data_IF_423398400392
#
_entry.id   IF_423398400392
#
_cell.length_a   1.000
_cell.length_b   1.000
_cell.length_c   1.000
_cell.angle_alpha   90.00
_cell.angle_beta   90.00
_cell.angle_gamma   90.00
#
_symmetry.space_group_name_H-M   'P 1'
#
loop_
_entity.id
_entity.type
_entity.pdbx_description
1 polymer ?
#
# COMPACT_ATOMS: atom_id res chain seq x y z
N UNK A 1 -1.86 12.03 4.72
CA UNK A 1 -0.75 11.53 3.96
C UNK A 1 -1.17 10.75 2.67
N UNK A 2 -0.93 11.43 1.35
CA UNK A 2 -1.33 11.02 0.11
C UNK A 2 -0.15 10.41 -0.57
N UNK A 3 -0.25 8.61 -1.37
CA UNK A 3 0.68 8.82 -1.89
C UNK A 3 0.32 7.69 -3.37
N UNK A 4 0.87 7.90 -4.74
CA UNK A 4 0.78 7.10 -5.23
C UNK A 4 1.08 5.38 -5.12
N UNK A 5 0.69 4.76 -5.74
CA UNK A 5 0.92 3.34 -4.98
C UNK A 5 0.14 1.80 -5.75
N UNK A 6 0.18 0.77 -5.75
CA UNK A 6 0.42 -0.39 -6.64
C UNK A 6 -0.35 -1.52 -5.66
N UNK A 7 -1.20 -1.67 -6.07
CA UNK A 7 -1.90 -3.38 -5.55
C UNK A 7 -2.18 -4.06 -6.38
N UNK A 8 -1.36 -5.35 -5.61
CA UNK A 8 -0.88 -6.64 -6.37
C UNK A 8 -1.48 -7.15 -6.64
N UNK A 9 -2.23 -7.65 -7.40
CA UNK A 9 -3.05 -8.74 -8.01
C UNK A 9 -2.89 -10.22 -8.86
N UNK A 10 -2.75 -11.32 -8.14
CA UNK A 10 -2.22 -12.27 -9.15
C UNK A 10 -0.32 -11.80 -9.56
N UNK A 11 -0.14 -12.35 -10.81
CA UNK A 11 0.82 -12.15 -11.25
C UNK A 11 0.94 -10.57 -12.49
N UNK A 12 -0.03 -10.91 -12.72
CA UNK A 12 -0.13 -9.64 -14.04
C UNK A 12 -1.54 -8.46 -13.79
N UNK A 13 -2.10 -8.88 -12.94
CA UNK A 13 -3.45 -7.99 -12.20
C UNK A 13 -2.88 -7.14 -11.56
N UNK A 14 -2.02 -6.35 -11.16
CA UNK A 14 -1.73 -5.38 -10.49
C UNK A 14 -2.27 -3.77 -11.08
N UNK A 15 -2.90 -3.12 -10.06
CA UNK A 15 -3.26 -2.48 -10.19
C UNK A 15 -2.85 -0.84 -9.60
N UNK A 16 -2.99 0.21 -10.31
CA UNK A 16 -2.59 1.62 -9.65
C UNK A 16 -3.93 2.20 -9.18
N UNK A 17 -2.87 3.15 -8.48
CA UNK A 17 -4.22 3.79 -7.42
C UNK A 17 -3.59 4.46 -6.52
N UNK A 18 -4.00 5.22 -5.66
CA UNK A 18 -3.60 6.19 -4.69
C UNK A 18 -3.76 5.67 -3.25
N UNK A 19 -3.47 5.61 -1.97
CA UNK A 19 -3.37 5.49 -1.65
C UNK A 19 -3.37 6.90 -0.35
N UNK A 20 -4.47 6.80 0.69
CA UNK A 20 -4.28 8.21 2.02
C UNK A 20 -4.91 7.55 3.37
N UNK A 21 -3.79 8.38 4.04
CA UNK A 21 -4.24 8.41 5.78
C UNK A 21 -4.75 9.49 6.02
N UNK A 22 -5.29 9.48 6.73
CA UNK A 22 -6.32 11.23 7.23
C UNK A 22 -7.30 10.84 8.08
N UNK A 23 -6.71 11.43 9.72
CA UNK A 23 -8.03 11.77 10.57
C UNK A 23 -8.48 9.88 10.78
N UNK A 24 -7.54 9.60 11.40
CA UNK A 24 -7.53 7.82 11.70
C UNK A 24 -7.94 7.00 10.58
N UNK A 25 -8.42 7.66 9.36
CA UNK A 25 -8.88 6.61 7.88
C UNK A 25 -8.20 6.27 7.09
N UNK A 26 -7.82 4.94 6.88
CA UNK A 26 -7.15 4.31 5.23
C UNK A 26 -8.23 4.51 4.15
N UNK A 27 -7.90 5.29 3.62
CA UNK A 27 -8.19 5.11 1.86
C UNK A 27 -7.61 4.46 0.83
N UNK A 28 -8.39 3.72 0.34
CA UNK A 28 -7.61 3.01 -1.24
C UNK A 28 -8.36 3.80 -2.61
N UNK A 29 -8.04 4.20 -3.61
CA UNK A 29 -8.60 4.43 -4.67
C UNK A 29 -7.90 4.33 -5.89
N UNK A 30 -8.61 3.32 -6.56
CA UNK A 30 -7.90 2.58 -7.59
C UNK A 30 -8.43 2.99 -9.08
N UNK A 31 -7.42 3.67 -10.02
CA UNK A 31 -7.67 3.85 -11.47
C UNK A 31 -8.79 3.42 -11.96
N UNK A 32 -9.07 2.16 -11.28
CA UNK A 32 -10.28 1.78 -11.90
C UNK A 32 -11.42 0.45 -10.77
N UNK A 33 -12.61 -0.03 -10.97
CA UNK A 33 -13.11 -0.62 -9.63
C UNK A 33 -13.47 0.35 -8.61
N UNK A 34 -13.94 -0.60 -7.55
CA UNK A 34 -14.13 -0.65 -6.62
C UNK A 34 -12.61 -0.17 -5.42
N UNK A 35 -12.55 0.61 -4.42
CA UNK A 35 -11.72 1.06 -3.57
C UNK A 35 -12.14 0.96 -2.29
N UNK A 36 -11.89 1.72 -0.92
CA UNK A 36 -12.60 1.38 0.28
C UNK A 36 -11.74 2.59 0.75
N UNK A 37 -12.72 2.85 2.17
CA UNK A 37 -12.23 4.08 3.30
C UNK A 37 -12.65 3.45 4.61
N UNK A 38 -11.99 3.20 5.13
CA UNK A 38 -12.11 2.68 6.44
C UNK A 38 -11.79 3.23 7.43
N UNK A 39 -11.66 3.18 8.44
CA UNK A 39 -11.37 3.60 10.44
C UNK A 39 -9.79 2.26 10.33
N UNK A 40 -8.49 3.10 10.88
CA UNK A 40 -7.20 2.29 10.97
C UNK A 40 -7.48 1.21 11.94
N UNK A 41 -8.26 1.25 12.59
CA UNK A 41 -8.77 0.09 13.76
C UNK A 41 -9.37 -0.87 12.67
N UNK A 42 -9.92 -1.09 11.94
CA UNK A 42 -10.21 -2.10 10.73
C UNK A 42 -9.38 -2.77 10.61
N UNK A 43 -8.06 -2.04 10.41
CA UNK A 43 -7.40 -2.44 9.11
C UNK A 43 -6.18 -3.74 10.01
N UNK A 44 -6.18 -4.84 10.02
CA UNK A 44 -5.77 -5.80 10.61
C UNK A 44 -3.92 -6.66 10.08
N UNK A 45 -3.38 -7.18 10.75
CA UNK A 45 -2.22 -7.27 10.02
C UNK A 45 -1.24 -6.82 9.15
N UNK A 46 -1.19 -5.54 9.28
CA UNK A 46 -0.49 -5.01 8.62
C UNK A 46 1.24 -5.21 8.64
N UNK A 47 2.23 -5.45 7.79
CA UNK A 47 3.52 -6.21 7.14
C UNK A 47 3.91 -5.69 6.30
N UNK A 48 5.64 -5.28 6.81
CA UNK A 48 6.36 -5.08 5.91
C UNK A 48 7.33 -5.42 5.62
N UNK A 49 6.97 -6.41 4.71
CA UNK A 49 8.20 -8.06 4.45
C UNK A 49 9.42 -7.22 4.04
N UNK A 50 10.36 -7.90 4.92
CA UNK A 50 12.02 -7.31 4.28
C UNK A 50 12.40 -7.65 2.98
N UNK A 51 12.10 -8.46 2.44
CA UNK A 51 12.23 -8.69 0.61
C UNK A 51 11.45 -7.83 -0.40
N UNK A 52 10.48 -7.05 0.22
CA UNK A 52 9.92 -5.66 -0.38
C UNK A 52 10.85 -4.75 -0.10
N UNK A 53 11.78 -4.56 0.62
CA UNK A 53 13.31 -3.18 1.20
C UNK A 53 11.97 -2.22 1.97
N UNK A 54 10.84 -2.37 2.85
CA UNK A 54 10.13 -1.59 2.64
C UNK A 54 9.23 -0.82 1.41
N UNK A 55 9.18 -1.16 0.21
CA UNK A 55 9.12 -0.62 -0.84
C UNK A 55 7.23 -0.87 -1.15
N UNK A 56 7.08 -1.91 -0.23
CA UNK A 56 5.31 -2.05 -0.24
C UNK A 56 5.08 -3.23 1.19
N UNK A 57 3.79 -3.61 0.78
CA UNK A 57 3.80 -3.82 2.59
C UNK A 57 2.05 -4.87 2.06
N UNK A 58 1.58 -5.47 3.36
CA UNK A 58 0.05 -6.59 3.51
C UNK A 58 -0.61 -5.96 4.46
N UNK A 59 -1.56 -6.34 4.20
CA UNK A 59 -2.79 -5.91 5.65
C UNK A 59 -4.09 -6.75 4.88
N UNK A 60 -4.45 -6.76 6.40
CA UNK A 60 -5.81 -7.77 5.93
C UNK A 60 -6.81 -6.79 6.60
N UNK A 61 -8.14 -6.64 5.47
CA UNK A 61 -9.29 -5.77 5.83
C UNK A 61 -10.84 -6.65 5.26
N UNK A 62 -11.46 -6.95 6.21
CA UNK A 62 -12.76 -7.55 6.35
C UNK A 62 -12.40 -9.03 6.20
N UNK A 63 -11.14 -9.51 6.41
CA UNK A 63 -11.23 -11.29 5.98
C UNK A 63 -10.15 -11.28 4.38
N UNK A 64 -10.04 -10.60 3.98
CA UNK A 64 -9.20 -10.70 2.67
C UNK A 64 -7.89 -9.48 2.72
N UNK A 65 -7.21 -10.38 1.97
CA UNK A 65 -5.42 -10.13 2.05
C UNK A 65 -5.49 -9.00 0.65
N UNK A 66 -4.99 -7.93 1.29
CA UNK A 66 -4.03 -6.78 0.47
C UNK A 66 -2.17 -6.61 0.31
N UNK A 67 -2.16 -6.53 -0.93
CA UNK A 67 -0.75 -6.30 -0.88
C UNK A 67 -0.86 -4.95 -1.95
N UNK A 68 0.09 -4.19 -1.17
CA UNK A 68 0.69 -3.24 -2.00
C UNK A 68 2.47 -2.80 -2.33
N UNK A 69 2.23 -1.73 -3.14
CA UNK A 69 3.90 -1.76 -3.64
C UNK A 69 3.88 -0.19 -4.17
N UNK A 70 4.43 0.31 -3.67
CA UNK A 70 5.00 2.23 -3.74
C UNK A 70 6.46 1.93 -5.14
N UNK A 71 6.47 0.94 -5.35
CA UNK A 71 7.36 0.61 -6.46
C UNK A 71 6.72 0.13 -7.74
N UNK A 72 6.38 0.26 -8.51
CA UNK A 72 5.95 0.12 -10.08
C UNK A 72 5.83 -1.09 -10.23
N UNK A 73 5.54 -2.45 -10.18
CA UNK A 73 5.66 -3.76 -10.44
C UNK A 73 5.59 -4.16 -12.25
N UNK A 74 6.94 -3.97 -12.76
CA UNK A 74 7.16 -4.70 -14.00
C UNK A 74 7.80 -3.52 -15.11
N UNK A 75 8.41 -2.26 -14.11
CA UNK A 75 9.13 -1.66 -15.29
C UNK A 75 10.42 -1.42 -14.34
N UNK A 76 11.99 -1.39 -15.88
CA UNK A 76 13.04 -1.78 -15.37
C UNK A 76 13.68 -0.59 -14.99
N UNK A 77 12.78 0.52 -15.36
CA UNK A 77 13.24 2.26 -14.68
C UNK A 77 12.21 2.85 -13.13
N UNK A 78 11.59 1.72 -12.65
CA UNK A 78 11.44 1.90 -11.45
C UNK A 78 11.88 2.63 -10.51
N UNK A 79 11.21 3.84 -10.04
CA UNK A 79 12.12 4.38 -8.97
C UNK A 79 12.06 3.91 -7.42
N UNK A 80 13.10 2.82 -7.19
CA UNK A 80 12.81 1.99 -6.32
C UNK A 80 13.72 3.14 -5.14
N UNK A 81 14.25 4.06 -5.06
CA UNK A 81 14.47 4.98 -3.82
C UNK A 81 13.57 5.30 -3.65
N UNK A 82 13.01 6.27 -4.36
CA UNK A 82 11.67 7.04 -3.57
C UNK A 82 10.67 6.14 -3.01
N UNK A 83 10.22 4.99 -3.96
CA UNK A 83 9.16 3.94 -3.31
C UNK A 83 10.09 3.10 -2.11
N UNK A 84 10.94 2.73 -1.70
CA UNK A 84 11.37 2.62 -0.39
C UNK A 84 11.49 4.10 1.00
N UNK A 85 11.64 5.15 0.58
CA UNK A 85 11.35 6.48 1.31
C UNK A 85 10.14 6.30 1.85
N UNK A 86 9.16 6.34 0.37
CA UNK A 86 7.55 6.44 1.01
C UNK A 86 7.08 5.45 1.40
N UNK A 87 7.41 4.01 1.44
CA UNK A 87 7.47 2.95 2.15
C UNK A 87 7.49 2.79 3.88
N UNK A 88 9.07 3.24 3.98
CA UNK A 88 9.42 3.90 5.54
C UNK A 88 8.64 5.14 6.28
N UNK A 89 8.09 5.49 5.65
CA UNK A 89 6.85 7.03 6.34
C UNK A 89 5.91 5.94 6.56
N UNK A 90 5.85 4.92 5.39
CA UNK A 90 3.72 4.81 5.88
C UNK A 90 4.54 3.44 6.97
N UNK A 91 5.43 2.89 7.05
CA UNK A 91 5.39 1.94 8.03
C UNK A 91 5.36 2.65 9.59
N UNK A 92 6.19 3.98 9.65
CA UNK A 92 6.24 4.59 10.41
C UNK A 92 4.40 4.89 11.18
N UNK A 93 3.40 5.28 9.74
CA UNK A 93 2.54 6.17 10.47
C UNK A 93 1.44 4.44 10.70
N UNK A 94 1.99 3.35 10.19
CA UNK A 94 0.94 2.39 9.76
C UNK A 94 0.99 1.26 11.23
N UNK A 95 2.53 1.30 11.89
CA UNK A 95 2.39 0.48 12.71
C UNK A 95 3.34 0.94 13.94
N UNK A 96 3.99 2.74 14.23
CA UNK A 96 3.95 3.20 15.18
C UNK A 96 2.98 4.09 15.56
N UNK A 97 1.13 4.00 15.26
CA UNK A 97 0.30 4.84 15.82
C UNK A 97 -0.49 3.48 16.39
#
# INVERSE_FOLDING_TARGET
MRTPIWRLIGLTGSQYGELQISNGRLKYSPASGVGFDVELTEVKDINFPWHYFSGGFKMTLAGEEFRFSFIEPHNDYADVRTGREVGKQWKKTLVAG
#
